data_IF_558128330613
#
_entry.id   IF_558128330613
#
_cell.length_a   1.000
_cell.length_b   1.000
_cell.length_c   1.000
_cell.angle_alpha   90.00
_cell.angle_beta   90.00
_cell.angle_gamma   90.00
#
_symmetry.space_group_name_H-M   'P 1'
#
loop_
_entity.id
_entity.type
_entity.pdbx_description
1 polymer ?
#
# COMPACT_ATOMS: atom_id res chain seq x y z
N UNK A 1 -6.23 -22.76 23.04
CA UNK A 1 -5.24 -21.76 22.84
C UNK A 1 -5.22 -21.86 21.00
N UNK A 2 -5.99 -22.64 20.38
CA UNK A 2 -6.51 -22.54 18.87
C UNK A 2 -7.75 -21.94 18.20
N UNK A 3 -8.21 -21.34 19.23
CA UNK A 3 -9.79 -20.42 18.69
C UNK A 3 -9.48 -19.16 18.36
N UNK A 4 -8.79 -18.12 19.12
CA UNK A 4 -8.14 -17.17 19.16
C UNK A 4 -7.55 -16.44 17.68
N UNK A 5 -6.88 -17.39 17.41
CA UNK A 5 -6.05 -17.46 16.29
C UNK A 5 -6.97 -17.42 14.74
N UNK A 6 -8.20 -17.72 14.73
CA UNK A 6 -9.03 -17.85 13.36
C UNK A 6 -9.80 -16.81 13.68
N UNK A 7 -9.99 -16.22 14.64
CA UNK A 7 -10.64 -14.80 14.83
C UNK A 7 -10.19 -13.38 14.13
N UNK A 8 -8.82 -14.05 14.33
CA UNK A 8 -7.80 -12.52 13.74
C UNK A 8 -7.53 -12.64 11.90
N UNK A 9 -7.88 -13.67 11.51
CA UNK A 9 -7.71 -13.88 10.11
C UNK A 9 -8.82 -12.97 9.53
N UNK A 10 -10.18 -13.50 10.10
CA UNK A 10 -11.28 -12.94 9.36
C UNK A 10 -11.46 -11.46 9.27
N UNK A 11 -10.57 -10.72 10.37
CA UNK A 11 -10.36 -8.89 10.65
C UNK A 11 -9.29 -8.68 9.37
N UNK A 12 -8.14 -9.66 9.05
CA UNK A 12 -7.40 -9.02 8.01
C UNK A 12 -7.61 -9.08 6.46
N UNK A 13 -8.35 -9.79 6.46
CA UNK A 13 -9.37 -9.34 4.96
C UNK A 13 -10.33 -8.42 4.70
N UNK A 14 -11.12 -7.70 5.41
CA UNK A 14 -11.94 -6.94 5.80
C UNK A 14 -11.46 -5.62 6.27
N UNK A 15 -10.16 -5.31 6.26
CA UNK A 15 -9.63 -3.76 6.56
C UNK A 15 -9.37 -3.59 4.89
N UNK A 16 -9.96 -3.04 4.03
CA UNK A 16 -9.35 -2.27 2.75
C UNK A 16 -9.82 -1.34 3.69
N UNK A 17 -8.36 -0.50 3.67
CA UNK A 17 -7.77 0.71 4.29
C UNK A 17 -8.71 2.54 4.14
N UNK A 18 -9.77 1.47 4.58
CA UNK A 18 -10.88 2.96 4.91
C UNK A 18 -11.06 4.02 6.61
N UNK A 19 -10.56 3.08 6.83
CA UNK A 19 -11.00 3.63 8.61
C UNK A 19 -9.29 2.87 9.62
N UNK A 20 -8.55 3.58 9.88
CA UNK A 20 -7.31 3.11 11.40
C UNK A 20 -8.12 3.78 12.78
N UNK A 21 -9.32 5.04 12.52
CA UNK A 21 -9.62 4.98 13.44
C UNK A 21 -10.71 3.97 14.32
N UNK A 22 -10.99 2.86 13.16
CA UNK A 22 -11.58 2.14 14.07
C UNK A 22 -11.07 0.90 15.28
N UNK A 23 -10.02 1.26 14.39
CA UNK A 23 -8.82 0.10 15.01
C UNK A 23 -8.16 0.64 16.79
N UNK A 24 -7.99 2.79 16.27
CA UNK A 24 -7.76 2.91 17.41
C UNK A 24 -8.78 2.88 18.53
N UNK A 25 -9.96 2.84 17.88
CA UNK A 25 -11.09 2.31 18.88
C UNK A 25 -11.30 1.28 19.48
N UNK A 26 -10.88 -0.09 19.07
CA UNK A 26 -10.37 -1.14 19.61
C UNK A 26 -9.28 -1.45 20.47
N UNK A 27 -8.39 -0.70 20.47
CA UNK A 27 -7.36 -1.26 21.09
C UNK A 27 -7.23 -1.43 22.74
N UNK A 28 -7.84 -0.32 23.03
CA UNK A 28 -8.31 -0.20 24.83
C UNK A 28 -8.74 -1.27 24.74
N UNK A 29 -9.82 -2.08 24.34
CA UNK A 29 -10.42 -3.36 24.65
C UNK A 29 -9.30 -5.14 24.82
N UNK A 30 -8.26 -4.35 24.58
CA UNK A 30 -7.13 -5.93 24.65
C UNK A 30 -6.28 -5.61 25.81
N UNK A 31 -6.56 -6.74 26.27
CA UNK A 31 -5.96 -7.37 27.27
C UNK A 31 -4.20 -7.57 26.83
N UNK A 32 -3.28 -6.76 26.83
CA UNK A 32 -2.38 -6.70 26.28
C UNK A 32 -0.85 -5.84 27.61
N UNK A 33 0.12 -6.69 27.60
CA UNK A 33 1.03 -5.65 28.31
C UNK A 33 1.16 -4.61 28.15
N UNK A 34 1.59 -3.92 28.91
CA UNK A 34 1.68 -2.19 28.94
C UNK A 34 3.35 -2.00 27.59
N UNK A 35 3.59 -2.77 27.71
CA UNK A 35 4.77 -2.58 27.02
C UNK A 35 4.64 -3.04 25.79
N UNK A 36 3.42 -4.04 25.35
CA UNK A 36 3.32 -4.31 24.04
C UNK A 36 2.64 -3.31 23.68
N UNK A 37 1.40 -2.59 24.27
CA UNK A 37 0.81 -1.20 23.66
C UNK A 37 2.09 0.10 23.63
N UNK A 38 3.02 0.25 24.00
CA UNK A 38 3.89 1.15 23.85
C UNK A 38 4.85 0.85 22.53
N UNK A 39 5.07 -0.51 22.12
CA UNK A 39 5.44 -0.99 21.19
C UNK A 39 4.67 -0.59 19.83
N UNK A 40 3.26 -0.98 19.92
CA UNK A 40 2.51 -0.97 18.62
C UNK A 40 2.22 0.87 18.69
N UNK A 41 1.89 1.29 19.76
CA UNK A 41 1.33 2.52 19.12
C UNK A 41 2.64 3.47 18.89
N UNK A 42 4.09 3.66 19.37
CA UNK A 42 5.21 4.04 18.38
C UNK A 42 4.79 3.73 17.17
N UNK A 43 5.01 2.40 16.98
CA UNK A 43 4.29 1.64 14.99
C UNK A 43 3.34 2.53 14.29
N UNK A 44 2.40 2.97 14.77
CA UNK A 44 1.17 3.65 14.27
C UNK A 44 1.33 4.56 14.16
N UNK A 45 2.01 5.24 15.30
CA UNK A 45 2.79 6.73 15.71
C UNK A 45 3.59 6.94 14.46
N UNK A 46 4.64 6.34 14.28
CA UNK A 46 5.70 6.23 12.84
C UNK A 46 5.07 6.05 11.56
N UNK A 47 4.03 5.36 11.41
CA UNK A 47 2.73 5.51 10.15
C UNK A 47 2.43 6.06 9.61
N UNK A 48 1.59 7.05 10.77
CA UNK A 48 1.13 8.00 10.38
C UNK A 48 1.99 9.35 10.01
N UNK A 49 2.91 9.63 10.48
CA UNK A 49 3.90 10.78 9.90
C UNK A 49 4.51 10.37 8.55
N UNK A 50 4.74 8.87 8.23
CA UNK A 50 4.97 8.35 6.59
C UNK A 50 3.86 8.55 5.89
N UNK A 51 2.66 8.82 5.91
CA UNK A 51 1.70 8.66 4.87
C UNK A 51 1.84 9.37 3.93
N UNK A 52 2.35 10.57 3.62
CA UNK A 52 2.75 11.61 2.21
C UNK A 52 4.22 10.43 1.48
N UNK A 53 4.70 9.99 2.26
CA UNK A 53 5.73 9.33 1.23
C UNK A 53 5.71 7.69 0.72
N UNK A 54 4.49 7.37 1.76
CA UNK A 54 3.90 5.88 1.60
C UNK A 54 3.19 6.16 0.22
N UNK A 55 2.07 7.74 0.25
CA UNK A 55 1.63 7.41 -0.97
C UNK A 55 2.16 8.01 -2.02
N UNK A 56 2.77 8.80 -2.24
CA UNK A 56 3.92 9.44 -3.12
C UNK A 56 4.42 7.68 -3.99
N UNK A 57 5.57 7.25 -2.57
CA UNK A 57 6.02 5.60 -3.48
C UNK A 57 4.76 4.83 -4.50
N UNK A 58 3.65 5.13 -4.10
CA UNK A 58 2.78 4.22 -4.12
C UNK A 58 2.02 4.63 -5.83
N UNK A 59 2.24 5.84 -5.90
CA UNK A 59 2.20 6.55 -7.18
C UNK A 59 3.58 6.16 -8.15
N UNK A 60 4.86 6.42 -7.37
CA UNK A 60 6.19 6.74 -8.57
C UNK A 60 6.72 4.98 -9.03
N UNK A 61 6.49 4.47 -8.01
CA UNK A 61 7.24 3.23 -8.25
C UNK A 61 6.72 1.99 -9.15
N UNK A 62 5.22 2.08 -9.58
CA UNK A 62 4.35 1.76 -10.55
C UNK A 62 5.00 2.24 -12.05
N UNK A 63 4.81 3.45 -12.06
CA UNK A 63 4.77 3.99 -13.26
C UNK A 63 6.05 3.69 -13.49
N UNK A 64 7.17 4.25 -12.83
CA UNK A 64 8.81 3.87 -13.32
C UNK A 64 9.26 2.29 -13.73
N UNK A 65 8.22 1.58 -12.85
CA UNK A 65 8.54 0.28 -13.32
C UNK A 65 7.75 -0.08 -14.47
N UNK A 66 7.00 0.54 -15.54
CA UNK A 66 6.09 0.59 -16.69
C UNK A 66 6.85 0.80 -17.25
N UNK A 67 7.62 2.35 -17.16
CA UNK A 67 8.85 2.72 -18.26
C UNK A 67 9.85 1.54 -18.52
N UNK A 68 10.57 1.38 -17.08
CA UNK A 68 11.50 0.18 -17.58
C UNK A 68 11.37 -0.90 -17.87
N UNK A 69 10.11 -1.71 -17.83
CA UNK A 69 9.71 -2.60 -18.64
C UNK A 69 9.23 -2.12 -20.18
N UNK A 70 8.65 -1.46 -20.13
CA UNK A 70 8.33 -0.60 -21.70
C UNK A 70 9.72 -0.81 -23.16
N UNK A 71 10.44 0.00 -22.05
CA UNK A 71 12.40 0.31 -22.70
C UNK A 71 12.49 -1.33 -22.83
N UNK A 72 12.47 -2.44 -22.11
CA UNK A 72 12.55 -3.67 -22.71
C UNK A 72 12.52 -4.54 -23.56
N UNK A 73 10.32 -4.18 -23.59
CA UNK A 73 9.86 -4.43 -24.35
C UNK A 73 10.16 -4.42 -26.01
N UNK A 74 10.35 -2.81 -26.03
CA UNK A 74 11.32 -2.14 -27.15
C UNK A 74 12.49 -2.46 -27.43
N UNK A 75 13.36 -3.31 -26.83
CA UNK A 75 14.74 -3.73 -27.46
C UNK A 75 14.42 -4.97 -27.62
N UNK A 76 12.96 -6.05 -27.12
CA UNK A 76 12.96 -7.54 -27.51
C UNK A 76 12.14 -7.48 -28.28
N UNK A 77 11.62 -6.12 -28.75
CA UNK A 77 10.72 -6.24 -30.26
C UNK A 77 9.04 -6.81 -30.16
N UNK A 78 8.96 -7.74 -31.26
CA UNK A 78 7.88 -8.51 -31.29
C UNK A 78 7.91 -9.64 -29.84
N UNK A 79 9.11 -10.65 -29.51
CA UNK A 79 9.21 -11.21 -28.31
C UNK A 79 8.92 -10.65 -27.12
N UNK A 80 9.08 -9.20 -26.72
CA UNK A 80 8.53 -8.98 -25.81
C UNK A 80 7.07 -8.82 -25.47
N UNK A 81 6.16 -8.86 -26.28
CA UNK A 81 5.16 -9.04 -25.94
C UNK A 81 4.57 -10.86 -26.16
N UNK A 82 5.47 -11.41 -26.36
CA UNK A 82 4.95 -13.13 -26.16
C UNK A 82 5.41 -13.88 -25.08
N UNK A 83 4.31 -14.52 -24.63
CA UNK A 83 4.83 -15.37 -23.20
C UNK A 83 6.44 -16.01 -23.24
N UNK A 84 6.98 -16.00 -24.40
CA UNK A 84 8.52 -16.42 -24.38
C UNK A 84 9.10 -15.21 -23.26
N UNK A 85 9.27 -14.07 -22.97
CA UNK A 85 9.81 -13.33 -22.32
C UNK A 85 9.01 -13.24 -21.05
N UNK A 86 9.01 -13.04 -19.80
CA UNK A 86 8.06 -12.41 -18.69
C UNK A 86 7.17 -11.15 -18.63
N UNK A 87 7.94 -10.09 -19.86
CA UNK A 87 7.82 -8.60 -20.28
C UNK A 87 6.50 -8.28 -19.71
N UNK A 88 5.62 -9.16 -20.91
CA UNK A 88 4.18 -8.85 -20.88
C UNK A 88 3.74 -9.05 -19.72
N UNK A 89 3.73 -10.30 -19.08
CA UNK A 89 3.23 -10.41 -17.55
C UNK A 89 3.60 -9.50 -16.35
N UNK A 90 4.97 -9.01 -16.31
CA UNK A 90 5.44 -7.76 -15.76
C UNK A 90 4.72 -6.38 -16.06
N UNK A 91 4.30 -6.04 -17.24
CA UNK A 91 3.44 -4.79 -17.52
C UNK A 91 1.90 -4.71 -17.16
N UNK A 92 1.44 -6.17 -17.06
CA UNK A 92 0.16 -6.49 -16.93
C UNK A 92 -0.13 -5.99 -15.12
N UNK A 93 1.13 -7.04 -14.44
CA UNK A 93 1.23 -6.84 -12.99
C UNK A 93 1.60 -5.12 -12.62
N UNK A 94 2.41 -4.67 -13.32
CA UNK A 94 3.19 -2.88 -12.86
C UNK A 94 1.67 -2.30 -13.27
N UNK A 95 0.44 -2.44 -14.00
CA UNK A 95 -0.48 -1.45 -14.44
C UNK A 95 -1.54 -1.78 -13.64
N UNK A 96 -1.58 -3.39 -12.99
CA UNK A 96 -2.63 -3.42 -11.91
C UNK A 96 -2.28 -2.71 -10.45
N UNK A 97 -0.94 -2.97 -10.15
CA UNK A 97 -0.59 -1.61 -8.68
C UNK A 97 -1.05 -0.46 -9.05
N UNK A 98 -1.16 0.26 -10.53
CA UNK A 98 -1.75 1.67 -10.23
C UNK A 98 -3.43 1.42 -9.48
N UNK A 99 -4.17 0.82 -9.64
CA UNK A 99 -5.42 0.32 -9.16
C UNK A 99 -5.42 -0.36 -7.94
N UNK A 100 -4.66 -1.27 -7.40
CA UNK A 100 -4.55 -1.57 -6.41
C UNK A 100 -4.16 -0.67 -4.99
N UNK A 101 -4.67 -1.06 -4.32
CA UNK A 101 -4.49 -0.15 -2.51
C UNK A 101 -5.68 0.92 -2.79
N UNK A 102 -5.84 1.58 -4.01
CA UNK A 102 -6.59 2.77 -4.47
C UNK A 102 -5.98 3.27 -6.00
N UNK A 103 -6.58 4.07 -6.50
CA UNK A 103 -6.10 4.18 -7.91
C UNK A 103 -5.68 5.79 -8.28
N UNK A 104 -4.06 5.99 -8.78
CA UNK A 104 -3.39 7.26 -8.31
C UNK A 104 -3.87 8.51 -8.30
N UNK A 105 -5.23 8.78 -9.00
CA UNK A 105 -5.64 9.98 -8.31
C UNK A 105 -6.13 10.03 -6.98
N UNK A 106 -6.88 8.97 -6.15
CA UNK A 106 -6.81 9.21 -4.64
C UNK A 106 -5.39 9.48 -3.89
N UNK A 107 -4.20 8.79 -4.41
CA UNK A 107 -2.92 8.62 -3.83
C UNK A 107 -2.41 9.87 -3.81
N UNK A 108 -2.59 11.06 -5.04
CA UNK A 108 -2.10 12.18 -5.96
C UNK A 108 -3.19 12.80 -4.71
N UNK A 109 -4.54 12.98 -4.71
CA UNK A 109 -5.44 14.01 -3.87
C UNK A 109 -4.71 13.76 -2.55
N UNK A 110 -4.56 12.87 -1.84
CA UNK A 110 -4.23 12.54 -0.26
C UNK A 110 -2.81 13.50 -0.41
N UNK A 111 -2.10 13.16 -1.19
CA UNK A 111 -0.44 14.27 -0.92
C UNK A 111 -1.03 15.55 -1.16
N UNK A 112 -1.62 15.90 -1.96
CA UNK A 112 -2.34 17.43 -2.33
C UNK A 112 -2.96 17.78 -1.23
N UNK A 113 -3.94 17.46 -0.28
CA UNK A 113 -4.12 17.85 0.80
C UNK A 113 -3.30 18.14 2.00
N UNK A 114 -2.34 17.14 1.85
CA UNK A 114 -1.15 16.88 2.81
C UNK A 114 -0.52 18.43 2.87
N UNK A 115 0.04 18.21 1.59
CA UNK A 115 0.87 18.90 1.43
C UNK A 115 0.45 20.98 1.08
N UNK A 116 -1.04 21.03 0.57
CA UNK A 116 -1.55 22.46 1.11
C UNK A 116 -1.94 22.78 2.74
N UNK A 117 -2.07 21.65 3.49
CA UNK A 117 -1.84 21.84 5.01
C UNK A 117 -0.90 22.60 5.25
N UNK A 118 0.31 21.61 4.93
CA UNK A 118 1.74 22.00 5.21
C UNK A 118 2.08 23.54 4.85
N UNK A 119 1.38 24.32 3.62
CA UNK A 119 1.52 25.80 3.45
C UNK A 119 0.92 26.46 3.75
N UNK A 120 -0.24 26.73 4.38
CA UNK A 120 -1.13 27.27 5.19
C UNK A 120 -1.14 27.40 6.47
#
# INVERSE_FOLDING_TARGET
MAVALRSFDLLSTTISVTNIRVLIDFIPKFQISNEMKYIYWSTIVAYCEAKSEIAMIKVVAPNMAINVIDRAMQQQGARGLTPFTPLASFYVWARSLRVADGPDAVHLETIAKIELKSRL
#
